data_IF_378229231786
#
_entry.id   IF_378229231786
#
_cell.length_a   1.000
_cell.length_b   1.000
_cell.length_c   1.000
_cell.angle_alpha   90.00
_cell.angle_beta   90.00
_cell.angle_gamma   90.00
#
_symmetry.space_group_name_H-M   'P 1'
#
loop_
_entity.id
_entity.type
_entity.pdbx_description
1 polymer ?
#
# COMPACT_ATOMS: atom_id res chain seq x y z
N UNK A 1 56.46 -3.60 -19.60
CA UNK A 1 56.20 -3.18 -18.43
C UNK A 1 54.67 -2.62 -18.33
N UNK A 2 54.55 -2.05 -19.26
CA UNK A 2 53.46 -0.63 -19.53
C UNK A 2 52.12 -1.47 -19.68
N UNK A 3 52.21 -2.21 -21.08
CA UNK A 3 50.98 -2.83 -21.54
C UNK A 3 50.49 -3.66 -20.47
N UNK A 4 50.83 -4.39 -19.62
CA UNK A 4 50.09 -5.20 -18.53
C UNK A 4 49.85 -4.63 -17.65
N UNK A 5 50.38 -2.91 -17.30
CA UNK A 5 48.96 -2.54 -16.41
C UNK A 5 47.97 -2.06 -17.08
N UNK A 6 48.02 -1.56 -18.03
CA UNK A 6 47.04 -0.94 -19.37
C UNK A 6 46.33 -2.19 -18.90
N UNK A 7 46.03 -3.13 -19.36
CA UNK A 7 45.06 -4.48 -19.33
C UNK A 7 44.76 -4.91 -18.11
N UNK A 8 45.18 -4.87 -17.15
CA UNK A 8 44.90 -4.99 -16.01
C UNK A 8 43.76 -4.12 -15.50
N UNK A 9 44.39 -2.05 -16.05
CA UNK A 9 42.97 -1.44 -15.27
C UNK A 9 42.17 -1.45 -16.30
N UNK A 10 41.99 -1.61 -17.63
CA UNK A 10 40.53 -2.15 -18.75
C UNK A 10 39.62 -3.10 -17.84
N UNK A 11 40.26 -4.00 -17.30
CA UNK A 11 39.72 -5.34 -16.38
C UNK A 11 39.18 -4.84 -15.46
N UNK A 12 39.88 -4.65 -14.55
CA UNK A 12 39.04 -3.58 -13.17
C UNK A 12 37.84 -2.74 -13.92
N UNK A 13 38.12 -1.67 -14.74
CA UNK A 13 37.25 -0.63 -14.90
C UNK A 13 35.66 -1.51 -15.77
N UNK A 14 35.85 -2.60 -16.44
CA UNK A 14 35.26 -3.86 -16.93
C UNK A 14 34.43 -4.47 -15.92
N UNK A 15 34.97 -4.80 -15.09
CA UNK A 15 34.36 -5.85 -13.54
C UNK A 15 33.85 -5.02 -13.14
N UNK A 16 34.32 -3.53 -12.74
CA UNK A 16 33.12 -2.60 -11.90
C UNK A 16 32.31 -1.68 -12.37
N UNK A 17 31.99 -1.87 -13.85
CA UNK A 17 30.94 -1.37 -14.80
C UNK A 17 30.13 -2.60 -14.80
N UNK A 18 30.49 -3.28 -14.68
CA UNK A 18 29.73 -5.04 -14.70
C UNK A 18 28.98 -5.33 -13.49
N UNK A 19 29.64 -5.15 -12.27
CA UNK A 19 28.87 -4.92 -10.99
C UNK A 19 28.05 -3.84 -10.71
N UNK A 20 28.30 -2.50 -11.35
CA UNK A 20 27.12 -1.50 -11.29
C UNK A 20 25.75 -1.96 -12.16
N UNK A 21 26.15 -2.06 -13.24
CA UNK A 21 24.76 -3.42 -13.78
C UNK A 21 23.80 -3.94 -13.39
N UNK A 22 24.41 -5.04 -11.97
CA UNK A 22 24.05 -5.86 -11.36
C UNK A 22 23.00 -4.99 -10.58
N UNK A 23 23.26 -4.14 -10.01
CA UNK A 23 22.51 -3.26 -8.35
C UNK A 23 21.45 -2.43 -9.00
N UNK A 24 21.03 -2.64 -10.36
CA UNK A 24 20.09 -1.58 -10.81
C UNK A 24 18.81 -2.46 -11.43
N UNK A 25 19.12 -3.58 -11.76
CA UNK A 25 18.12 -4.30 -12.07
C UNK A 25 16.51 -4.55 -11.02
N UNK A 26 15.91 -3.90 -11.71
CA UNK A 26 14.23 -3.80 -11.43
C UNK A 26 13.77 -4.71 -11.53
N UNK A 27 13.51 -5.85 -10.28
CA UNK A 27 12.85 -6.95 -10.57
C UNK A 27 11.75 -7.21 -11.72
N UNK A 28 11.54 -8.46 -12.36
CA UNK A 28 10.36 -8.24 -13.12
C UNK A 28 8.62 -7.91 -12.72
N UNK A 29 8.84 -8.41 -11.63
CA UNK A 29 7.46 -8.04 -10.68
C UNK A 29 7.48 -6.62 -10.24
N UNK A 30 8.16 -5.82 -10.02
CA UNK A 30 8.27 -4.69 -9.95
C UNK A 30 7.67 -3.70 -11.32
N UNK A 31 8.29 -4.40 -11.97
CA UNK A 31 8.06 -3.56 -13.91
C UNK A 31 6.47 -3.66 -13.76
N UNK A 32 6.10 -5.18 -13.46
CA UNK A 32 4.77 -5.43 -13.95
C UNK A 32 3.58 -4.39 -12.95
N UNK A 33 4.15 -4.60 -11.77
CA UNK A 33 3.01 -3.79 -10.99
C UNK A 33 3.13 -2.18 -11.33
N UNK A 34 4.62 -1.61 -11.97
CA UNK A 34 4.32 -0.44 -12.68
C UNK A 34 3.60 -0.19 -13.55
N UNK A 35 3.59 -1.12 -14.42
CA UNK A 35 2.61 -1.25 -15.75
C UNK A 35 1.24 -0.76 -15.23
N UNK A 36 1.20 -1.62 -14.60
CA UNK A 36 -0.57 -1.79 -14.21
C UNK A 36 -0.81 -0.22 -13.42
N UNK A 37 -0.01 -0.48 -12.41
CA UNK A 37 -0.06 1.31 -11.36
C UNK A 37 -0.28 2.19 -12.84
N UNK A 38 0.48 2.24 -13.75
CA UNK A 38 0.11 3.45 -15.24
C UNK A 38 -1.32 3.14 -15.77
N UNK A 39 -1.34 1.87 -15.94
CA UNK A 39 -3.00 1.50 -16.72
C UNK A 39 -3.88 2.46 -15.51
N UNK A 40 -4.21 2.16 -14.46
CA UNK A 40 -5.12 2.51 -13.39
C UNK A 40 -4.92 3.58 -12.54
N UNK A 41 -3.81 4.51 -13.03
CA UNK A 41 -3.84 5.89 -13.01
C UNK A 41 -4.80 6.81 -14.60
N UNK A 42 -4.53 5.52 -15.45
CA UNK A 42 -5.54 6.65 -16.67
C UNK A 42 -6.71 6.42 -16.40
N UNK A 43 -7.04 5.44 -15.64
CA UNK A 43 -8.50 5.36 -15.33
C UNK A 43 -9.77 6.54 -14.47
N UNK A 44 -8.59 7.13 -13.95
CA UNK A 44 -8.77 8.32 -13.09
C UNK A 44 -8.59 8.10 -11.75
N UNK A 45 -9.06 9.62 -11.02
CA UNK A 45 -8.46 9.07 -9.35
C UNK A 45 -8.64 8.24 -8.73
N UNK A 46 -8.31 7.52 -7.59
CA UNK A 46 -8.56 6.72 -6.66
C UNK A 46 -8.32 7.46 -5.26
N UNK A 47 -9.41 7.23 -4.31
CA UNK A 47 -9.16 7.31 -2.91
C UNK A 47 -8.28 6.25 -2.44
N UNK A 48 -7.49 6.79 -1.40
CA UNK A 48 -6.67 5.73 -1.01
C UNK A 48 -7.36 5.68 1.10
N UNK A 49 -7.38 4.28 0.71
CA UNK A 49 -8.19 3.69 1.65
C UNK A 49 -7.15 2.84 2.80
N UNK A 50 -6.74 2.91 4.04
CA UNK A 50 -5.18 3.03 4.79
C UNK A 50 -5.87 2.34 6.36
N UNK A 51 -5.65 0.85 6.43
CA UNK A 51 -5.37 0.22 7.85
C UNK A 51 -4.38 0.20 8.20
N UNK A 52 -4.40 0.11 9.68
CA UNK A 52 -3.27 -0.78 10.47
C UNK A 52 -3.03 -2.23 10.76
N UNK A 53 -4.40 -2.46 10.90
CA UNK A 53 -4.60 -3.06 12.02
C UNK A 53 -5.59 -4.62 11.73
N UNK A 54 -5.02 -6.08 11.56
CA UNK A 54 -6.13 -6.91 10.65
C UNK A 54 -7.94 -6.91 11.05
N UNK A 55 -8.13 -6.66 12.35
CA UNK A 55 -9.98 -6.42 12.78
C UNK A 55 -10.55 -5.61 11.87
N UNK A 56 -9.60 -4.16 11.92
CA UNK A 56 -10.10 -3.26 10.76
C UNK A 56 -10.17 -3.85 9.01
N UNK A 57 -9.57 -4.70 8.96
CA UNK A 57 -9.40 -5.20 7.23
C UNK A 57 -10.56 -6.34 7.76
N UNK A 58 -10.65 -7.17 8.72
CA UNK A 58 -11.66 -7.69 8.57
C UNK A 58 -13.26 -7.07 8.71
N UNK A 59 -13.22 -6.20 9.49
CA UNK A 59 -14.65 -5.75 9.82
C UNK A 59 -14.67 -4.86 8.64
N UNK A 60 -13.97 -4.45 7.95
CA UNK A 60 -14.71 -4.02 6.88
C UNK A 60 -15.05 -4.90 5.15
N UNK A 61 -13.84 -6.03 5.42
CA UNK A 61 -14.49 -6.86 4.22
C UNK A 61 -15.39 -7.55 4.46
N UNK A 62 -15.77 -7.90 5.73
CA UNK A 62 -17.31 -8.31 6.28
C UNK A 62 -17.91 -7.60 6.06
N UNK A 63 -18.49 -6.22 5.39
CA UNK A 63 -19.27 -5.48 5.39
C UNK A 63 -20.07 -5.78 3.98
N UNK A 64 -19.44 -6.74 2.82
CA UNK A 64 -19.68 -6.75 1.91
C UNK A 64 -19.73 -5.33 0.72
N UNK A 65 -18.83 -4.28 1.03
CA UNK A 65 -19.27 -2.96 0.59
C UNK A 65 -18.26 -2.82 -0.68
N UNK A 66 -16.82 -3.81 -0.91
CA UNK A 66 -16.07 -3.76 -1.49
C UNK A 66 -16.06 -4.70 -2.89
N UNK A 67 -16.15 -3.70 -4.18
CA UNK A 67 -16.13 -4.17 -5.45
C UNK A 67 -14.38 -4.63 -6.21
N UNK A 68 -14.60 -5.82 -5.95
CA UNK A 68 -12.73 -5.66 -6.31
C UNK A 68 -12.80 -5.66 -8.05
N UNK A 69 -11.95 -4.78 -8.72
CA UNK A 69 -11.72 -4.27 -10.04
C UNK A 69 -11.33 -5.51 -11.10
N UNK A 70 -12.32 -5.72 -11.70
CA UNK A 70 -12.34 -7.18 -12.85
C UNK A 70 -11.20 -7.30 -13.44
N UNK A 71 -10.38 -6.76 -13.67
CA UNK A 71 -8.80 -6.91 -14.12
C UNK A 71 -7.75 -7.10 -13.27
N UNK A 72 -7.85 -6.31 -12.38
CA UNK A 72 -6.58 -6.34 -11.33
C UNK A 72 -6.90 -6.14 -10.11
N UNK A 73 -7.51 -6.85 -9.38
CA UNK A 73 -7.83 -6.91 -7.67
C UNK A 73 -7.00 -6.40 -7.64
N UNK A 74 -5.97 -6.58 -7.30
CA UNK A 74 -4.64 -6.29 -6.24
C UNK A 74 -3.42 -6.33 -7.33
N UNK A 75 -2.87 -5.58 -6.30
CA UNK A 75 -1.30 -5.48 -7.16
C UNK A 75 -0.45 -5.30 -5.47
N UNK A 76 0.45 -6.27 -5.68
CA UNK A 76 1.84 -6.54 -4.98
C UNK A 76 2.54 -5.64 -5.23
N UNK A 77 3.32 -4.53 -4.21
CA UNK A 77 4.16 -4.00 -4.36
C UNK A 77 5.28 -3.55 -2.81
N UNK A 78 6.32 -3.34 -3.11
CA UNK A 78 7.10 -3.30 -1.73
C UNK A 78 6.70 -4.48 -0.60
N UNK A 79 6.14 -5.06 -0.85
CA UNK A 79 5.49 -5.96 0.07
C UNK A 79 4.73 -5.67 0.78
N UNK A 80 3.67 -4.56 -0.29
CA UNK A 80 2.42 -4.81 0.26
C UNK A 80 1.18 -4.88 -0.51
N UNK A 81 0.16 -5.26 -0.38
CA UNK A 81 -0.84 -5.73 -1.24
C UNK A 81 -1.94 -4.75 -1.18
N UNK A 82 -1.96 -3.91 -2.46
CA UNK A 82 -2.71 -2.89 -2.87
C UNK A 82 -4.13 -3.46 -3.54
N UNK A 83 -5.23 -3.66 -2.81
CA UNK A 83 -6.58 -4.39 -3.00
C UNK A 83 -7.03 -3.22 -4.16
N UNK A 84 -7.45 -3.15 -5.34
CA UNK A 84 -8.51 -2.40 -6.12
C UNK A 84 -9.65 -2.08 -6.11
N UNK A 85 -10.46 -1.49 -6.31
CA UNK A 85 -11.85 -1.96 -6.36
C UNK A 85 -12.92 -0.81 -6.10
N UNK A 86 -14.25 -0.75 -6.25
CA UNK A 86 -15.17 0.39 -5.70
C UNK A 86 -15.46 0.35 -4.56
N UNK A 87 -16.30 1.16 -3.72
CA UNK A 87 -17.03 1.05 -2.65
C UNK A 87 -18.33 2.39 -3.21
N UNK A 88 -19.39 1.38 -3.38
CA UNK A 88 -21.03 2.78 -4.00
C UNK A 88 -20.35 3.18 -5.21
N UNK A 89 -20.06 2.59 -6.10
CA UNK A 89 -19.52 3.33 -7.63
C UNK A 89 -17.85 4.06 -7.55
N UNK A 90 -17.92 4.50 -6.23
CA UNK A 90 -16.28 5.48 -6.75
C UNK A 90 -15.12 4.42 -6.30
N UNK A 91 -14.45 4.79 -7.05
CA UNK A 91 -12.91 4.05 -6.97
C UNK A 91 -12.05 4.21 -6.11
N UNK A 92 -11.94 2.83 -5.17
CA UNK A 92 -11.01 3.04 -4.48
C UNK A 92 -9.79 2.40 -4.46
N UNK A 93 -8.43 2.65 -3.80
CA UNK A 93 -7.25 1.50 -3.47
C UNK A 93 -7.30 1.45 -2.11
N UNK A 94 -7.76 -0.18 -1.35
CA UNK A 94 -7.33 -0.13 -0.03
C UNK A 94 -5.91 -0.94 0.06
N UNK A 95 -5.22 -0.58 1.13
CA UNK A 95 -3.69 -1.36 1.79
C UNK A 95 -3.73 -1.37 2.94
N UNK A 96 -3.13 -2.16 3.37
CA UNK A 96 -2.87 -2.33 4.70
C UNK A 96 -1.42 -1.98 5.23
N UNK A 97 -1.06 -0.50 5.49
CA UNK A 97 -0.02 -0.01 5.98
C UNK A 97 -0.31 0.90 7.24
N UNK A 98 1.11 0.27 8.04
CA UNK A 98 0.74 1.08 9.27
C UNK A 98 1.10 2.30 9.45
N UNK A 99 1.75 3.56 8.36
CA UNK A 99 1.68 4.77 7.97
C UNK A 99 1.34 5.48 6.72
N UNK A 100 0.47 6.99 6.93
CA UNK A 100 -0.17 7.27 5.77
C UNK A 100 0.71 8.27 5.16
N UNK A 101 2.35 8.30 5.53
CA UNK A 101 3.41 9.26 4.68
C UNK A 101 3.29 7.87 3.39
N UNK A 102 3.37 6.69 3.51
CA UNK A 102 3.61 5.59 2.11
C UNK A 102 2.95 6.14 0.75
N UNK A 103 1.54 6.50 1.89
CA UNK A 103 0.27 6.78 0.63
C UNK A 103 1.02 8.37 -0.51
N UNK A 104 1.11 9.32 1.60
CA UNK A 104 1.62 10.75 0.74
C UNK A 104 2.87 10.98 -0.25
N UNK A 105 3.82 10.01 -0.09
CA UNK A 105 4.81 10.10 -0.60
C UNK A 105 5.21 9.53 -2.23
N UNK A 106 4.13 8.85 -2.83
CA UNK A 106 3.93 8.43 -3.80
C UNK A 106 2.66 9.83 -4.97
N UNK A 107 2.30 10.86 -4.32
CA UNK A 107 1.21 11.66 -4.83
C UNK A 107 0.05 11.66 -4.46
N UNK A 108 -0.53 10.40 -3.78
CA UNK A 108 -1.86 10.11 -3.33
C UNK A 108 -1.96 11.57 -2.43
N UNK A 109 -3.63 11.94 -3.00
CA UNK A 109 -4.54 12.77 -1.71
C UNK A 109 -5.13 11.78 -0.80
N UNK A 110 -4.92 11.87 0.68
CA UNK A 110 -4.66 10.91 1.63
C UNK A 110 -5.86 11.51 3.02
N UNK A 111 -7.49 11.05 3.03
CA UNK A 111 -7.61 10.97 4.51
C UNK A 111 -7.40 10.03 5.21
N UNK A 112 -7.24 10.13 6.77
CA UNK A 112 -7.17 9.34 7.63
C UNK A 112 -8.33 9.20 8.59
N UNK A 113 -8.97 7.89 8.83
CA UNK A 113 -10.16 8.08 9.35
C UNK A 113 -9.80 6.99 10.19
N UNK A 114 -9.41 7.58 11.98
CA UNK A 114 -9.26 6.40 12.79
C UNK A 114 -10.34 5.83 14.16
N UNK A 115 -10.73 4.70 13.91
CA UNK A 115 -11.45 4.26 15.11
C UNK A 115 -10.21 4.36 16.19
N UNK A 116 -10.66 4.46 17.63
CA UNK A 116 -10.27 4.52 18.61
C UNK A 116 -10.94 3.53 19.28
N UNK A 117 -9.86 2.43 19.63
CA UNK A 117 -10.49 1.13 20.42
C UNK A 117 -10.03 0.87 22.22
N UNK A 118 -8.95 1.82 22.12
CA UNK A 118 -8.17 1.74 23.44
C UNK A 118 -7.47 3.26 24.27
N UNK A 119 -6.82 3.33 25.00
CA UNK A 119 -6.11 4.38 25.51
C UNK A 119 -4.42 4.57 24.86
N UNK A 120 -4.04 3.65 24.27
CA UNK A 120 -2.59 3.70 23.28
C UNK A 120 -1.85 3.48 24.49
N UNK A 121 -2.62 2.82 25.60
CA UNK A 121 -0.87 2.41 26.83
C UNK A 121 -1.54 3.86 27.97
N UNK A 122 -2.26 4.32 27.95
CA UNK A 122 -3.24 4.97 28.79
C UNK A 122 -3.81 4.24 29.76
N UNK A 123 -3.95 3.07 30.02
CA UNK A 123 -4.88 2.69 30.68
C UNK A 123 -3.72 2.01 31.81
N UNK A 124 -4.84 1.75 32.96
CA UNK A 124 -4.32 0.97 34.30
C UNK A 124 -5.23 -0.44 33.87
N UNK A 125 -4.14 -1.69 34.21
CA UNK A 125 -4.72 -2.81 33.95
C UNK A 125 -4.40 -3.51 32.86
N UNK A 126 -5.32 -4.28 32.46
CA UNK A 126 -5.13 -5.28 31.22
C UNK A 126 -5.57 -4.41 30.07
N UNK A 127 -5.16 -4.66 28.81
CA UNK A 127 -5.23 -4.12 27.81
C UNK A 127 -7.12 -4.32 27.20
N UNK A 128 -7.37 -3.17 27.01
CA UNK A 128 -8.96 -3.56 26.36
C UNK A 128 -8.93 -3.60 24.68
N UNK A 129 -7.89 -3.88 24.48
CA UNK A 129 -7.83 -3.65 22.58
C UNK A 129 -8.81 -5.38 22.12
N UNK A 130 -9.07 -6.47 22.90
CA UNK A 130 -9.68 -7.28 22.60
C UNK A 130 -11.00 -6.89 22.64
N UNK A 131 -11.79 -6.29 23.47
CA UNK A 131 -13.38 -5.68 23.78
C UNK A 131 -13.54 -4.78 23.08
N UNK A 132 -12.67 -3.33 22.81
CA UNK A 132 -13.22 -3.08 21.42
C UNK A 132 -13.07 -2.49 20.48
N UNK A 133 -11.94 -3.18 20.21
CA UNK A 133 -11.22 -3.08 18.53
C UNK A 133 -12.16 -3.54 17.71
N UNK A 134 -12.83 -5.05 17.76
CA UNK A 134 -14.04 -5.05 16.87
C UNK A 134 -15.15 -4.02 16.60
N UNK A 135 -15.31 -3.39 17.80
CA UNK A 135 -16.30 -2.54 18.03
C UNK A 135 -15.97 -1.26 17.02
N UNK A 136 -14.88 -0.80 17.55
CA UNK A 136 -13.83 0.47 16.98
C UNK A 136 -14.06 0.21 15.44
N UNK A 137 -13.42 -0.74 14.99
CA UNK A 137 -12.97 -1.18 13.69
C UNK A 137 -14.45 -1.41 12.94
N UNK A 138 -15.34 -1.75 13.45
CA UNK A 138 -16.87 -1.96 12.25
C UNK A 138 -17.45 -0.68 12.91
N UNK A 139 -17.45 0.11 13.78
CA UNK A 139 -17.90 1.48 13.76
C UNK A 139 -17.34 2.49 12.44
N UNK A 140 -15.96 2.59 12.86
CA UNK A 140 -14.70 3.12 11.64
C UNK A 140 -15.52 3.02 10.05
N UNK A 141 -15.26 1.37 9.76
CA UNK A 141 -15.62 0.67 8.59
C UNK A 141 -17.16 1.71 8.03
N UNK A 142 -18.03 1.66 9.30
CA UNK A 142 -19.50 2.41 8.55
C UNK A 142 -19.19 3.72 8.37
N UNK A 143 -18.19 4.51 9.08
CA UNK A 143 -17.84 5.84 8.65
C UNK A 143 -17.36 5.89 7.47
N UNK A 144 -16.49 5.36 7.20
CA UNK A 144 -15.78 5.39 5.67
C UNK A 144 -16.57 4.77 4.19
N UNK A 145 -17.49 3.64 4.93
CA UNK A 145 -18.27 3.47 3.78
C UNK A 145 -19.84 4.76 3.94
N UNK A 146 -20.07 5.39 4.65
CA UNK A 146 -20.94 6.30 4.76
C UNK A 146 -20.32 7.79 3.75
N UNK A 147 -19.13 7.70 4.71
CA UNK A 147 -18.64 9.07 3.80
C UNK A 147 -17.77 9.02 2.60
N UNK A 148 -17.43 7.94 1.70
CA UNK A 148 -17.28 7.22 0.53
C UNK A 148 -19.06 7.69 -0.48
N UNK A 149 -19.96 7.24 -0.17
CA UNK A 149 -21.41 7.30 -0.28
C UNK A 149 -21.87 8.95 -0.16
N UNK A 150 -21.50 9.36 0.23
CA UNK A 150 -21.69 11.09 0.26
C UNK A 150 -20.61 11.67 -0.50
N UNK A 151 -19.34 11.35 -1.44
CA UNK A 151 -18.93 11.97 -2.17
C UNK A 151 -19.48 12.22 -3.39
N UNK A 152 -19.55 13.32 -3.99
CA UNK A 152 -20.37 13.84 -5.04
C UNK A 152 -19.55 13.08 -6.42
#
# INVERSE_FOLDING_TARGET
>A
MAMKKIASSVVVALLSSLVVVCTSATPLKRRRSLGIIGQLNHEGPYLGLLTVYPPEEEAFFATGAFEPHPRHPFIDLSGRRFRIGKIHGKRVVYVRCGIGMTSLSNGFPVIVIRGLSDLAGGQTGRNTVQLFGPLAALNTAKVVIGFIKSLP
#
